data_IF_110078615639
#
_entry.id   IF_110078615639
#
_cell.length_a   1.000
_cell.length_b   1.000
_cell.length_c   1.000
_cell.angle_alpha   90.00
_cell.angle_beta   90.00
_cell.angle_gamma   90.00
#
_symmetry.space_group_name_H-M   'P 1'
#
loop_
_entity.id
_entity.type
_entity.pdbx_description
1 polymer ?
#
# COMPACT_ATOMS: atom_id res chain seq x y z
N UNK A 1 -8.22 18.24 13.72
CA UNK A 1 -8.48 18.92 12.76
C UNK A 1 -8.09 20.00 12.06
N UNK A 2 -6.99 19.33 11.46
CA UNK A 2 -6.46 20.66 10.50
C UNK A 2 -7.11 20.55 8.84
N UNK A 3 -7.61 21.92 8.83
CA UNK A 3 -8.18 22.56 7.85
C UNK A 3 -6.70 22.04 6.78
N UNK A 4 -7.02 21.75 5.56
CA UNK A 4 -6.44 21.74 4.10
C UNK A 4 -6.81 23.20 3.27
N UNK A 5 -5.90 23.82 3.93
CA UNK A 5 -5.77 25.00 3.18
C UNK A 5 -5.30 24.73 1.30
N UNK A 6 -5.81 25.33 0.57
CA UNK A 6 -6.17 25.18 -0.89
C UNK A 6 -4.41 25.11 -1.46
N UNK A 7 -4.42 23.74 -2.27
CA UNK A 7 -2.96 23.86 -2.67
C UNK A 7 -3.32 24.89 -4.24
N UNK A 8 -2.42 25.99 -4.14
CA UNK A 8 -2.06 26.54 -5.62
C UNK A 8 -1.53 25.23 -6.66
N UNK A 9 -2.21 25.58 -7.58
CA UNK A 9 -2.31 24.54 -8.98
C UNK A 9 -0.91 24.99 -9.60
N UNK A 10 0.31 24.32 -8.87
CA UNK A 10 1.17 24.00 -9.10
C UNK A 10 0.96 22.61 -9.91
N UNK A 11 1.48 22.44 -10.59
CA UNK A 11 1.78 21.03 -11.50
C UNK A 11 2.18 19.60 -10.61
N UNK A 12 2.11 18.90 -10.70
CA UNK A 12 2.78 17.83 -10.06
C UNK A 12 3.75 17.20 -9.77
N UNK A 13 4.73 17.44 -10.74
CA UNK A 13 6.06 18.07 -10.93
C UNK A 13 6.36 18.81 -10.04
N UNK A 14 5.56 20.26 -10.23
CA UNK A 14 6.20 21.51 -9.09
C UNK A 14 5.96 20.93 -7.70
N UNK A 15 5.04 20.45 -7.12
CA UNK A 15 4.76 20.31 -5.84
C UNK A 15 5.88 19.19 -5.12
N UNK A 16 6.45 17.85 -6.54
CA UNK A 16 7.21 17.04 -6.30
C UNK A 16 8.59 17.59 -5.56
N UNK A 17 8.87 18.58 -6.21
CA UNK A 17 10.00 19.54 -6.00
C UNK A 17 10.17 19.75 -4.56
N UNK A 18 9.01 19.77 -3.58
CA UNK A 18 8.89 20.21 -2.09
C UNK A 18 8.12 19.37 -1.45
N UNK A 19 7.59 18.73 -2.25
CA UNK A 19 6.79 17.46 -1.25
C UNK A 19 7.80 16.88 0.45
N UNK A 20 7.35 16.84 1.37
CA UNK A 20 8.27 15.67 2.17
C UNK A 20 9.29 16.93 3.04
N UNK A 21 9.57 17.93 2.52
CA UNK A 21 10.62 18.69 2.44
C UNK A 21 10.39 20.10 3.93
N UNK A 22 10.86 20.16 4.96
CA UNK A 22 11.07 21.43 5.34
C UNK A 22 11.46 22.39 4.94
N UNK A 23 11.03 23.79 4.20
CA UNK A 23 10.77 25.18 3.48
C UNK A 23 11.69 25.90 4.50
N UNK A 24 11.75 25.76 5.59
CA UNK A 24 11.83 26.69 6.34
C UNK A 24 13.52 27.58 6.45
N UNK A 25 13.89 28.81 6.33
CA UNK A 25 15.11 28.96 6.47
C UNK A 25 16.28 28.37 7.56
N UNK A 26 17.29 27.67 6.49
CA UNK A 26 18.59 27.10 7.73
C UNK A 26 17.75 25.27 7.73
N UNK A 27 16.52 25.19 7.24
CA UNK A 27 16.31 23.41 7.11
C UNK A 27 17.15 22.48 6.11
N UNK A 28 17.39 21.52 6.39
CA UNK A 28 17.84 20.71 5.29
C UNK A 28 17.78 20.82 4.14
N UNK A 29 17.91 20.93 2.73
CA UNK A 29 17.14 20.66 1.82
C UNK A 29 16.57 19.23 1.34
N UNK A 30 16.57 18.59 1.94
CA UNK A 30 16.14 16.60 2.08
C UNK A 30 15.89 16.57 3.95
N UNK A 31 15.08 15.86 3.87
CA UNK A 31 15.00 15.14 5.17
C UNK A 31 15.87 14.51 5.71
N UNK A 32 16.59 14.58 6.55
CA UNK A 32 17.67 13.69 7.14
C UNK A 32 17.79 12.60 7.35
N UNK A 33 18.04 11.39 7.41
CA UNK A 33 17.92 9.96 8.45
C UNK A 33 17.54 10.48 9.61
N UNK A 34 16.34 9.36 9.63
CA UNK A 34 16.00 9.88 11.49
C UNK A 34 16.60 8.43 11.82
N UNK A 35 17.39 7.76 12.24
CA UNK A 35 17.41 6.15 12.51
C UNK A 35 17.54 5.85 14.22
N UNK A 36 16.52 6.80 14.85
CA UNK A 36 15.77 7.13 16.08
C UNK A 36 14.43 5.55 15.97
N UNK A 37 14.76 5.01 17.32
CA UNK A 37 13.35 4.09 17.52
C UNK A 37 13.03 4.63 18.48
N UNK A 38 13.62 5.54 20.18
CA UNK A 38 12.68 5.85 20.95
C UNK A 38 13.35 7.34 20.64
N UNK A 39 12.15 8.42 21.39
CA UNK A 39 12.22 9.78 21.67
C UNK A 39 12.22 10.19 23.02
N UNK A 40 12.74 11.50 23.61
CA UNK A 40 12.33 11.82 24.47
C UNK A 40 11.06 12.35 24.99
N UNK A 41 10.32 12.06 25.84
CA UNK A 41 8.86 12.55 26.17
C UNK A 41 8.68 13.64 26.40
N UNK A 42 7.56 14.21 26.02
CA UNK A 42 7.09 15.54 26.36
C UNK A 42 6.55 16.30 25.10
N UNK A 43 6.72 15.33 24.10
CA UNK A 43 6.02 16.03 22.44
C UNK A 43 5.04 14.92 22.02
N UNK A 44 4.95 14.66 20.31
CA UNK A 44 3.76 13.84 19.56
C UNK A 44 4.65 12.46 19.73
N UNK A 45 5.73 12.76 19.70
CA UNK A 45 6.82 11.37 19.81
C UNK A 45 7.42 10.65 21.05
N UNK A 46 7.02 9.41 20.73
CA UNK A 46 7.41 8.53 21.83
C UNK A 46 8.45 7.37 21.26
N UNK A 47 7.74 6.78 20.53
CA UNK A 47 8.30 5.12 19.76
C UNK A 47 8.36 5.32 18.12
N UNK A 48 9.10 5.22 16.86
CA UNK A 48 9.30 5.39 16.33
C UNK A 48 8.06 4.40 15.39
N UNK A 49 7.97 3.03 15.95
CA UNK A 49 6.61 2.45 15.33
C UNK A 49 5.26 2.58 15.34
N UNK A 50 5.18 3.27 16.89
CA UNK A 50 3.58 4.01 16.81
C UNK A 50 3.41 5.48 16.07
N UNK A 51 4.16 6.62 16.45
CA UNK A 51 4.07 8.13 16.53
C UNK A 51 5.22 8.53 14.89
N UNK A 52 5.88 7.58 14.22
CA UNK A 52 6.56 7.24 13.28
C UNK A 52 8.06 8.05 13.24
N UNK A 53 8.72 8.65 12.06
CA UNK A 53 9.94 8.93 11.83
C UNK A 53 9.97 10.35 10.90
N UNK A 54 10.84 11.64 10.95
CA UNK A 54 10.15 11.86 9.75
C UNK A 54 10.90 11.81 8.45
N UNK A 55 11.73 10.84 8.79
CA UNK A 55 11.82 10.01 7.44
C UNK A 55 10.56 9.20 6.44
N UNK A 56 9.89 8.29 7.56
CA UNK A 56 8.71 7.87 7.16
C UNK A 56 7.19 9.16 6.56
N UNK A 57 7.41 10.14 7.87
CA UNK A 57 6.35 10.82 7.17
C UNK A 57 7.21 11.46 5.63
N UNK A 58 7.87 12.02 5.53
CA UNK A 58 8.18 12.70 4.69
C UNK A 58 8.08 11.84 3.02
N UNK A 59 7.87 10.48 3.13
CA UNK A 59 7.72 9.40 2.12
C UNK A 59 6.51 9.25 2.10
N UNK A 60 5.66 9.07 3.20
CA UNK A 60 4.76 9.05 3.23
C UNK A 60 3.44 10.13 3.04
N UNK A 61 3.78 11.28 3.09
CA UNK A 61 3.54 12.77 2.10
C UNK A 61 3.55 12.50 0.73
N UNK A 62 4.86 12.20 0.53
CA UNK A 62 4.98 12.29 -1.21
C UNK A 62 3.85 11.25 -2.06
N UNK A 63 3.82 9.70 -1.22
CA UNK A 63 3.14 9.02 -2.24
C UNK A 63 2.10 8.80 -1.43
N UNK A 64 1.19 9.55 -0.09
CA UNK A 64 -0.02 9.90 -0.08
C UNK A 64 -0.74 10.78 -0.99
N UNK A 65 0.14 11.73 -1.30
CA UNK A 65 0.00 13.06 -2.44
C UNK A 65 0.01 13.26 -3.98
N UNK A 66 0.46 12.29 -4.21
CA UNK A 66 0.74 11.46 -5.79
C UNK A 66 -0.58 10.96 -5.49
N UNK A 67 -1.02 9.88 -5.10
CA UNK A 67 -2.27 9.20 -4.89
C UNK A 67 -3.60 9.44 -4.57
N UNK A 68 -3.70 11.37 -4.69
CA UNK A 68 -4.36 11.69 -3.71
C UNK A 68 -5.11 11.07 -2.48
N UNK A 69 -4.48 10.74 -1.56
CA UNK A 69 -4.94 10.29 -0.17
C UNK A 69 -4.00 10.57 0.56
N UNK A 70 -3.84 9.45 1.76
CA UNK A 70 -2.77 9.23 2.68
C UNK A 70 -1.96 7.56 2.74
N UNK A 71 -1.32 7.62 3.19
CA UNK A 71 -0.45 6.08 2.63
C UNK A 71 0.58 6.08 4.20
N UNK A 72 0.39 4.70 4.41
CA UNK A 72 1.20 4.35 5.20
C UNK A 72 2.61 3.36 4.56
N UNK A 73 3.80 3.55 5.08
CA UNK A 73 4.95 2.88 4.88
C UNK A 73 5.03 1.88 5.72
N UNK A 74 5.82 0.31 5.03
CA UNK A 74 5.66 -0.73 6.04
C UNK A 74 7.45 -1.66 5.14
N UNK A 75 8.02 -2.08 6.44
CA UNK A 75 9.20 -2.66 6.18
C UNK A 75 9.31 -3.26 4.46
N UNK A 76 8.39 -3.74 4.19
CA UNK A 76 8.05 -4.78 2.36
C UNK A 76 6.74 -4.16 2.25
N UNK A 77 6.87 -4.87 1.42
CA UNK A 77 5.32 -4.77 0.30
C UNK A 77 4.64 -6.06 0.64
N UNK A 78 5.22 -7.67 1.38
CA UNK A 78 4.28 -8.68 2.05
C UNK A 78 3.83 -7.65 3.33
N UNK A 79 4.41 -6.92 4.07
CA UNK A 79 3.91 -6.05 5.49
C UNK A 79 2.45 -5.46 5.05
N UNK A 80 3.09 -4.46 3.93
CA UNK A 80 1.33 -3.83 3.28
C UNK A 80 0.46 -4.83 3.06
N UNK A 81 0.79 -5.98 2.23
CA UNK A 81 -0.39 -6.71 1.42
C UNK A 81 -1.25 -7.23 2.96
N UNK A 82 -0.54 -8.17 4.15
CA UNK A 82 -0.72 -8.89 4.88
C UNK A 82 -1.59 -7.53 5.79
N UNK A 83 -1.41 -6.53 6.34
CA UNK A 83 -1.79 -5.19 7.06
C UNK A 83 -3.74 -5.29 6.20
N UNK A 84 -3.48 -5.12 4.77
CA UNK A 84 -4.70 -5.45 4.00
C UNK A 84 -5.70 -6.26 4.08
N UNK A 85 -5.07 -7.42 4.19
CA UNK A 85 -5.59 -8.71 4.05
C UNK A 85 -5.96 -8.72 6.07
N UNK A 86 -5.65 -8.41 6.81
CA UNK A 86 -6.36 -8.58 8.29
C UNK A 86 -7.08 -7.56 8.48
N UNK A 87 -7.50 -6.44 7.64
CA UNK A 87 -8.61 -5.78 7.73
C UNK A 87 -9.83 -6.41 7.59
N UNK A 88 -9.63 -7.00 6.72
CA UNK A 88 -10.88 -8.09 5.83
C UNK A 88 -11.62 -8.90 6.95
N UNK A 89 -13.10 -8.78 7.10
CA UNK A 89 -14.06 -9.33 8.04
C UNK A 89 -14.14 -10.82 8.12
N UNK A 90 -14.33 -12.15 8.68
CA UNK A 90 -14.73 -13.11 8.82
C UNK A 90 -15.74 -13.76 7.02
N UNK A 91 -15.44 -14.43 6.90
CA UNK A 91 -16.52 -14.64 5.97
C UNK A 91 -16.16 -13.98 4.77
N UNK A 92 -15.35 -13.06 4.53
CA UNK A 92 -15.01 -12.55 3.01
C UNK A 92 -15.06 -13.29 1.73
N UNK A 93 -15.14 -12.48 0.74
CA UNK A 93 -15.34 -13.09 -0.43
C UNK A 93 -13.71 -12.41 -0.99
N UNK A 94 -12.47 -12.91 -1.61
CA UNK A 94 -11.74 -12.48 -1.78
C UNK A 94 -10.91 -12.53 -3.10
N UNK A 95 -10.96 -11.70 -4.37
CA UNK A 95 -10.87 -12.41 -6.12
C UNK A 95 -9.17 -11.69 -6.00
N UNK A 96 -8.64 -13.19 -6.71
CA UNK A 96 -7.87 -12.89 -6.80
C UNK A 96 -7.23 -13.59 -8.74
N UNK A 97 -6.53 -12.84 -9.46
CA UNK A 97 -5.64 -13.71 -10.62
C UNK A 97 -5.44 -14.71 -10.71
N UNK A 98 -4.89 -15.85 -11.25
CA UNK A 98 -4.52 -17.12 -11.59
C UNK A 98 -2.53 -16.72 -11.28
N UNK A 99 -2.29 -15.62 -12.00
CA UNK A 99 -1.02 -15.25 -12.15
C UNK A 99 -0.45 -14.16 -10.67
N UNK A 100 -1.31 -14.15 -9.87
CA UNK A 100 -0.88 -13.17 -8.91
C UNK A 100 0.34 -13.77 -8.58
N UNK A 101 0.98 -12.34 -7.57
CA UNK A 101 2.11 -12.67 -6.94
C UNK A 101 2.22 -14.34 -5.94
N UNK A 102 3.38 -14.97 -5.79
CA UNK A 102 3.21 -16.05 -4.60
C UNK A 102 2.70 -15.76 -3.29
N UNK A 103 3.60 -14.77 -2.86
CA UNK A 103 3.03 -14.49 -1.31
C UNK A 103 1.65 -13.96 -0.98
N UNK A 104 1.42 -12.78 -2.30
CA UNK A 104 -0.40 -13.18 -2.04
C UNK A 104 -1.07 -14.17 -2.29
N UNK A 105 -0.94 -15.16 -2.98
CA UNK A 105 -1.54 -16.24 -3.37
C UNK A 105 -1.28 -17.21 -2.15
N UNK A 106 -0.51 -17.22 -1.37
CA UNK A 106 0.04 -18.00 -0.25
C UNK A 106 -0.65 -17.43 1.26
N UNK A 107 -0.91 -16.25 1.17
CA UNK A 107 -1.36 -15.42 2.02
C UNK A 107 -2.87 -15.62 1.97
N UNK A 108 -3.61 -15.74 1.09
CA UNK A 108 -5.11 -16.10 0.71
C UNK A 108 -5.14 -16.98 1.59
N UNK A 109 -4.49 -18.25 0.22
CA UNK A 109 -4.87 -19.48 0.33
C UNK A 109 -5.17 -19.96 2.28
N UNK A 110 -3.80 -19.47 3.02
CA UNK A 110 -3.58 -19.90 4.24
C UNK A 110 -4.51 -19.66 5.24
N UNK A 111 -5.23 -17.76 5.15
CA UNK A 111 -6.59 -17.40 5.33
C UNK A 111 -7.62 -18.14 4.87
N UNK A 112 -7.65 -18.89 3.85
CA UNK A 112 -8.71 -19.24 3.60
C UNK A 112 -8.82 -21.02 4.36
N UNK A 113 -7.61 -21.75 4.03
CA UNK A 113 -7.64 -22.82 5.25
C UNK A 113 -8.19 -22.48 6.71
N UNK A 114 -7.74 -21.44 7.23
CA UNK A 114 -8.02 -21.14 8.90
C UNK A 114 -9.81 -20.66 8.32
N UNK A 115 -10.35 -20.79 7.69
CA UNK A 115 -12.10 -20.70 7.55
C UNK A 115 -11.91 -19.08 7.54
N UNK A 116 -11.34 -18.00 7.36
CA UNK A 116 -11.23 -16.57 7.54
C UNK A 116 -12.18 -16.03 6.41
N UNK A 117 -11.83 -16.43 5.42
CA UNK A 117 -12.38 -16.11 3.96
C UNK A 117 -12.43 -17.21 2.85
N UNK A 118 -13.10 -16.61 1.89
CA UNK A 118 -13.24 -17.63 0.50
C UNK A 118 -12.70 -16.62 -0.45
N UNK A 119 -11.37 -17.52 -0.90
CA UNK A 119 -10.65 -17.40 -1.76
C UNK A 119 -11.71 -17.26 -3.45
N UNK A 120 -11.55 -16.85 -4.47
CA UNK A 120 -11.80 -16.94 -5.87
C UNK A 120 -10.84 -16.64 -6.57
N UNK A 121 -10.51 -17.48 -7.36
CA UNK A 121 -8.98 -17.16 -8.29
C UNK A 121 -9.83 -17.00 -9.59
N UNK A 122 -9.63 -16.55 -10.67
CA UNK A 122 -9.85 -15.98 -11.96
C UNK A 122 -8.61 -15.93 -13.43
N UNK A 123 -9.04 -16.56 -13.95
CA UNK A 123 -7.81 -16.09 -15.18
C UNK A 123 -8.36 -14.16 -15.82
N UNK A 124 -7.15 -13.89 -15.73
CA UNK A 124 -6.82 -12.40 -15.85
C UNK A 124 -7.88 -11.97 -17.14
N UNK A 125 -7.76 -12.57 -17.95
CA UNK A 125 -8.70 -12.66 -19.81
C UNK A 125 -10.19 -12.57 -19.32
N UNK A 126 -10.84 -13.23 -18.18
CA UNK A 126 -12.19 -13.58 -18.19
C UNK A 126 -12.80 -12.43 -17.34
N UNK A 127 -12.98 -11.35 -18.24
CA UNK A 127 -13.38 -10.26 -17.92
C UNK A 127 -14.94 -10.46 -17.79
N UNK A 128 -15.76 -11.15 -18.18
CA UNK A 128 -17.30 -11.23 -17.89
C UNK A 128 -16.67 -12.00 -15.98
N UNK A 129 -16.23 -13.31 -15.49
CA UNK A 129 -16.67 -13.55 -14.24
C UNK A 129 -15.72 -12.72 -13.63
N UNK A 130 -14.83 -11.42 -14.21
CA UNK A 130 -14.33 -10.52 -13.32
C UNK A 130 -15.83 -9.67 -12.37
N UNK A 131 -16.56 -9.07 -13.65
CA UNK A 131 -17.65 -8.45 -13.33
C UNK A 131 -18.39 -9.19 -12.45
N UNK A 132 -18.95 -10.24 -12.73
CA UNK A 132 -19.75 -11.07 -11.90
C UNK A 132 -19.22 -11.02 -10.33
N UNK A 133 -17.98 -11.71 -10.33
CA UNK A 133 -17.22 -11.01 -8.77
C UNK A 133 -17.18 -10.50 -7.89
N UNK A 134 -16.97 -8.79 -8.89
CA UNK A 134 -17.09 -7.54 -8.62
C UNK A 134 -18.63 -7.26 -7.34
N UNK A 135 -19.40 -8.12 -8.31
CA UNK A 135 -20.76 -7.93 -7.35
C UNK A 135 -21.06 -8.53 -5.91
N UNK A 136 -19.91 -9.21 -5.61
CA UNK A 136 -19.78 -10.02 -4.70
C UNK A 136 -18.69 -10.20 -3.81
N UNK A 137 -17.51 -9.87 -3.97
CA UNK A 137 -16.70 -9.77 -3.79
C UNK A 137 -16.37 -8.35 -2.88
N UNK A 138 -15.75 -8.92 -0.96
CA UNK A 138 -15.60 -7.97 -0.41
C UNK A 138 -13.71 -7.11 -0.54
N UNK A 139 -13.18 -7.78 -1.63
CA UNK A 139 -11.57 -7.72 -1.87
C UNK A 139 -11.34 -8.61 -3.20
N UNK A 140 -10.80 -7.49 -3.98
CA UNK A 140 -9.86 -7.77 -5.04
C UNK A 140 -8.45 -7.54 -5.38
N UNK A 141 -8.07 -8.48 -5.28
CA UNK A 141 -6.22 -7.73 -5.46
C UNK A 141 -6.31 -7.97 -7.23
N UNK A 142 -5.57 -6.95 -7.62
CA UNK A 142 -5.59 -6.63 -8.92
C UNK A 142 -3.91 -6.01 -9.15
N UNK A 143 -3.24 -6.00 -9.95
CA UNK A 143 -1.75 -6.08 -9.93
C UNK A 143 -2.01 -5.36 -11.65
N UNK A 144 -0.95 -4.18 -11.46
CA UNK A 144 -1.25 -3.35 -12.85
C UNK A 144 0.07 -4.45 -13.32
N UNK A 145 0.97 -4.81 -12.97
CA UNK A 145 2.06 -6.10 -14.06
C UNK A 145 1.89 -7.15 -13.26
N UNK A 146 0.70 -7.57 -14.46
CA UNK A 146 1.23 -9.38 -14.72
C UNK A 146 3.16 -9.53 -14.69
N UNK A 147 3.79 -10.34 -14.19
CA UNK A 147 5.04 -10.76 -14.98
C UNK A 147 4.40 -11.32 -16.11
N UNK A 148 5.49 -10.78 -17.01
CA UNK A 148 5.32 -11.51 -18.25
C UNK A 148 5.74 -13.22 -18.71
N UNK A 149 4.38 -13.57 -18.48
CA UNK A 149 4.70 -15.15 -18.97
C UNK A 149 5.94 -15.47 -20.08
N UNK A 150 7.00 -16.18 -19.20
CA UNK A 150 7.72 -16.48 -20.72
C UNK A 150 6.72 -17.25 -21.73
N UNK A 151 6.52 -16.44 -22.63
CA UNK A 151 6.11 -17.32 -23.54
C UNK A 151 6.69 -18.76 -24.28
N UNK A 152 6.67 -19.65 -23.89
CA UNK A 152 7.50 -20.66 -23.92
C UNK A 152 7.80 -21.99 -23.41
N UNK A 153 7.44 -22.15 -22.17
CA UNK A 153 7.60 -23.51 -21.53
C UNK A 153 6.19 -24.13 -21.74
N UNK A 154 5.47 -24.60 -22.91
CA UNK A 154 5.11 -25.85 -23.23
C UNK A 154 5.43 -27.22 -22.19
N UNK A 155 5.59 -27.64 -21.03
CA UNK A 155 5.88 -28.99 -20.70
C UNK A 155 5.28 -29.96 -21.53
N UNK A 156 6.23 -30.70 -21.99
CA UNK A 156 6.00 -32.09 -22.37
C UNK A 156 5.73 -32.90 -21.71
#
# INVERSE_FOLDING_TARGET
>A
MKTTEGHDTGSVESWLVSAGRDRSPGSPLNVPPTPASNFVLGDHRAYSRDDGTPSWEALEEIVGGLEGGSSVAFASGMAAIAAIFDQLPVGAVVGLPHDCYQGVAGLALAGQHRGRWTVRRLAVEDTARWIELCAVADFIWLFRRSNPRRRGDSLS
#
